data_IF_914265102869
#
_entry.id   IF_914265102869
#
_cell.length_a   1.000
_cell.length_b   1.000
_cell.length_c   1.000
_cell.angle_alpha   90.00
_cell.angle_beta   90.00
_cell.angle_gamma   90.00
#
_symmetry.space_group_name_H-M   'P 1'
#
loop_
_entity.id
_entity.type
_entity.pdbx_description
1 polymer ?
#
# COMPACT_ATOMS: atom_id res chain seq x y z
N UNK A 1 51.28 28.21 -42.78
CA UNK A 1 50.41 29.05 -41.77
C UNK A 1 49.22 29.06 -41.56
N UNK A 2 48.13 28.24 -40.57
CA UNK A 2 48.41 27.55 -40.00
C UNK A 2 47.89 28.10 -38.11
N UNK A 3 46.28 28.21 -37.92
CA UNK A 3 45.68 28.85 -36.71
C UNK A 3 44.56 27.92 -36.63
N UNK A 4 44.92 26.76 -35.63
CA UNK A 4 44.18 25.53 -34.98
C UNK A 4 42.90 26.60 -34.37
N UNK A 5 41.81 26.76 -34.01
CA UNK A 5 41.36 26.88 -32.83
C UNK A 5 40.13 26.02 -31.92
N UNK A 6 40.64 26.03 -30.83
CA UNK A 6 40.10 24.51 -30.12
C UNK A 6 38.64 24.52 -29.53
N UNK A 7 38.47 23.01 -29.84
CA UNK A 7 36.98 22.81 -29.61
C UNK A 7 35.95 22.76 -28.11
N UNK A 8 35.06 23.13 -28.25
CA UNK A 8 34.21 22.20 -26.98
C UNK A 8 33.72 21.48 -26.83
N UNK A 9 34.55 20.40 -25.78
CA UNK A 9 34.15 19.37 -25.13
C UNK A 9 33.29 19.73 -24.24
N UNK A 10 31.81 19.17 -24.63
CA UNK A 10 30.79 19.89 -23.51
C UNK A 10 30.46 18.54 -22.92
N UNK A 11 30.80 18.45 -21.58
CA UNK A 11 30.98 17.20 -21.13
C UNK A 11 29.66 16.35 -21.26
N UNK A 12 29.12 15.15 -21.53
CA UNK A 12 27.61 14.93 -21.39
C UNK A 12 28.00 14.25 -19.98
N UNK A 13 27.13 14.45 -19.20
CA UNK A 13 27.11 13.59 -18.16
C UNK A 13 26.13 12.51 -18.43
N UNK A 14 26.79 11.39 -18.07
CA UNK A 14 26.14 10.04 -18.09
C UNK A 14 24.94 9.87 -17.33
N UNK A 15 23.77 8.94 -17.96
CA UNK A 15 22.90 8.82 -17.09
C UNK A 15 22.95 7.84 -15.66
N UNK A 16 24.27 7.43 -15.92
CA UNK A 16 24.77 6.61 -14.58
C UNK A 16 24.49 7.56 -13.08
N UNK A 17 24.93 8.70 -13.61
CA UNK A 17 25.64 9.89 -12.29
C UNK A 17 24.06 10.44 -11.89
N UNK A 18 23.00 10.55 -12.80
CA UNK A 18 21.24 10.91 -12.64
C UNK A 18 20.75 9.76 -11.85
N UNK A 19 21.22 8.97 -12.24
CA UNK A 19 20.25 7.86 -11.30
C UNK A 19 21.08 7.19 -10.40
N UNK A 20 22.22 7.03 -9.74
CA UNK A 20 22.93 7.35 -8.39
C UNK A 20 22.38 8.86 -7.45
N UNK A 21 22.50 9.55 -8.10
CA UNK A 21 21.87 10.86 -7.09
C UNK A 21 20.69 10.57 -7.13
N UNK A 22 19.63 10.12 -7.35
CA UNK A 22 18.63 10.16 -7.60
C UNK A 22 17.88 8.64 -6.52
N UNK A 23 18.60 7.90 -6.34
CA UNK A 23 18.85 6.65 -5.36
C UNK A 23 19.61 6.98 -4.21
N UNK A 24 20.17 8.19 -3.52
CA UNK A 24 20.96 8.62 -2.52
C UNK A 24 20.06 9.58 -2.26
N UNK A 25 19.25 10.38 -3.17
CA UNK A 25 18.32 11.36 -3.06
C UNK A 25 16.62 10.17 -1.78
N UNK A 26 16.68 9.24 -2.68
CA UNK A 26 15.01 8.75 -2.32
C UNK A 26 15.82 7.87 -0.54
N UNK A 27 16.58 7.23 -0.53
CA UNK A 27 17.47 6.58 0.71
C UNK A 27 17.76 7.69 1.91
N UNK A 28 17.96 8.96 1.53
CA UNK A 28 17.70 10.07 2.24
C UNK A 28 16.23 10.30 2.97
N UNK A 29 15.47 10.28 2.21
CA UNK A 29 13.66 10.67 1.67
C UNK A 29 13.36 9.87 3.08
N UNK A 30 13.65 8.32 2.46
CA UNK A 30 12.89 7.08 3.05
C UNK A 30 13.58 7.17 4.70
N UNK A 31 14.90 7.51 4.88
CA UNK A 31 15.62 7.61 6.12
C UNK A 31 14.73 8.75 7.25
N UNK A 32 14.61 10.02 6.20
CA UNK A 32 13.89 11.12 6.98
C UNK A 32 12.05 11.03 7.38
N UNK A 33 11.45 10.42 6.68
CA UNK A 33 10.19 9.71 6.89
C UNK A 33 10.49 8.82 8.17
N UNK A 34 10.91 8.16 7.66
CA UNK A 34 10.69 6.67 9.10
C UNK A 34 11.51 7.41 10.41
N UNK A 35 12.48 8.78 10.55
CA UNK A 35 12.95 9.00 11.57
C UNK A 35 11.52 10.64 12.11
N UNK A 36 11.11 10.48 11.12
CA UNK A 36 9.49 11.24 11.57
C UNK A 36 8.49 10.28 12.03
N UNK A 37 8.47 8.78 11.41
CA UNK A 37 7.87 8.42 12.21
C UNK A 37 8.05 7.15 13.45
N UNK A 38 9.06 7.32 13.47
CA UNK A 38 9.52 6.57 15.00
C UNK A 38 8.96 7.09 16.18
N UNK A 39 8.47 8.59 16.57
CA UNK A 39 7.10 8.50 17.77
C UNK A 39 5.84 7.45 17.43
N UNK A 40 5.65 7.23 16.82
CA UNK A 40 4.54 6.43 16.03
C UNK A 40 4.48 4.79 15.66
N UNK A 41 6.18 4.39 15.47
CA UNK A 41 6.52 3.40 15.54
C UNK A 41 7.70 3.22 16.59
N UNK A 42 7.39 3.20 17.78
CA UNK A 42 8.42 2.86 18.67
C UNK A 42 8.54 0.95 18.77
N UNK A 43 8.81 0.35 17.81
CA UNK A 43 8.62 -0.86 17.39
C UNK A 43 10.00 -1.48 17.05
N UNK A 44 10.41 -2.24 17.71
CA UNK A 44 11.59 -3.03 17.17
C UNK A 44 12.10 -3.29 15.96
N UNK A 45 12.56 -3.82 15.07
CA UNK A 45 13.16 -3.58 13.74
C UNK A 45 13.43 -5.15 13.34
N UNK A 46 12.76 -5.99 12.74
CA UNK A 46 13.13 -7.53 12.64
C UNK A 46 14.31 -7.86 12.28
N UNK A 47 14.61 -8.49 12.02
CA UNK A 47 15.38 -9.55 11.16
C UNK A 47 15.74 -9.63 9.68
N UNK A 48 16.77 -9.89 9.35
CA UNK A 48 17.46 -9.63 8.07
C UNK A 48 16.51 -10.45 7.32
N UNK A 49 15.71 -11.23 7.64
CA UNK A 49 14.55 -12.35 6.99
C UNK A 49 13.18 -11.56 6.83
N UNK A 50 13.08 -10.59 8.28
CA UNK A 50 11.23 -9.87 8.31
C UNK A 50 10.62 -10.85 8.90
N UNK A 51 11.08 -11.50 9.77
CA UNK A 51 10.38 -12.70 10.39
C UNK A 51 10.50 -12.66 11.48
N UNK A 52 11.55 -12.52 12.63
CA UNK A 52 11.25 -11.93 13.92
C UNK A 52 11.79 -10.74 14.21
N UNK A 53 11.35 -10.42 15.58
CA UNK A 53 11.94 -9.02 15.86
C UNK A 53 13.20 -9.57 16.53
N UNK A 54 14.23 -8.31 15.81
CA UNK A 54 15.71 -8.62 16.18
C UNK A 54 15.74 -8.55 17.78
N UNK A 55 15.19 -8.11 18.65
CA UNK A 55 15.37 -7.85 20.02
C UNK A 55 14.29 -9.34 20.76
N UNK A 56 14.15 -10.25 19.84
CA UNK A 56 13.17 -11.02 20.27
C UNK A 56 12.07 -11.29 21.27
N UNK A 57 11.54 -9.76 21.58
CA UNK A 57 10.27 -9.28 22.44
C UNK A 57 9.35 -9.89 21.99
N UNK A 58 8.45 -10.87 22.66
CA UNK A 58 6.90 -10.31 22.54
C UNK A 58 6.00 -9.57 22.59
N UNK A 59 7.02 -8.33 23.44
CA UNK A 59 6.07 -7.94 24.32
C UNK A 59 5.25 -6.26 23.46
N UNK A 60 5.88 -5.95 22.35
CA UNK A 60 5.75 -5.17 21.27
C UNK A 60 4.58 -6.17 20.33
N UNK A 61 3.24 -4.87 20.07
CA UNK A 61 2.62 -5.50 18.92
C UNK A 61 2.84 -5.68 17.42
N UNK A 62 3.69 -4.98 17.13
CA UNK A 62 4.40 -4.85 15.73
C UNK A 62 5.80 -4.70 15.99
N UNK A 63 6.42 -5.15 14.45
CA UNK A 63 7.87 -4.76 13.93
C UNK A 63 7.74 -3.85 13.02
N UNK A 64 8.67 -3.30 12.49
CA UNK A 64 9.21 -2.34 11.13
C UNK A 64 10.48 -3.18 10.42
N UNK A 65 10.31 -3.71 9.02
CA UNK A 65 11.40 -4.26 8.57
C UNK A 65 11.83 -3.56 8.18
N UNK A 66 13.62 -4.38 8.27
CA UNK A 66 14.87 -3.46 7.92
C UNK A 66 14.63 -2.65 6.17
N UNK A 67 15.10 -1.62 6.08
CA UNK A 67 14.99 -1.13 4.91
C UNK A 67 16.35 -1.54 4.44
N UNK A 68 15.88 -1.74 3.03
CA UNK A 68 16.79 -2.17 1.87
C UNK A 68 17.37 -0.83 1.09
N UNK A 69 18.67 -0.85 1.15
CA UNK A 69 18.77 0.36 -0.20
C UNK A 69 18.47 0.73 -1.48
N UNK A 70 17.70 1.55 -1.79
CA UNK A 70 16.78 1.85 -2.85
C UNK A 70 15.33 1.41 -2.78
N UNK A 71 15.50 0.88 -1.50
CA UNK A 71 13.39 0.85 -1.61
C UNK A 71 12.77 1.88 -1.15
N UNK A 72 11.76 2.03 -1.18
CA UNK A 72 10.84 3.05 -1.06
C UNK A 72 9.32 3.16 -0.21
N UNK A 73 9.91 2.00 0.23
CA UNK A 73 8.62 1.25 0.95
C UNK A 73 9.49 1.23 2.89
N UNK A 74 8.50 1.59 3.78
CA UNK A 74 8.86 1.52 5.06
C UNK A 74 7.21 -0.03 5.47
N UNK A 75 7.72 -1.24 5.69
CA UNK A 75 6.71 -2.07 5.60
C UNK A 75 6.83 -1.93 7.34
N UNK A 76 5.46 -2.20 8.08
CA UNK A 76 4.88 -2.19 9.29
C UNK A 76 4.20 -3.89 9.72
N UNK A 77 4.86 -4.84 9.91
CA UNK A 77 3.96 -6.25 10.26
C UNK A 77 4.13 -6.59 11.77
N UNK A 78 3.23 -7.27 12.28
CA UNK A 78 2.43 -7.93 13.35
C UNK A 78 3.76 -8.48 13.83
N UNK A 79 3.71 -8.37 14.81
CA UNK A 79 5.30 -9.44 15.58
C UNK A 79 4.56 -11.09 15.99
N UNK A 80 5.09 -11.85 15.16
CA UNK A 80 4.76 -13.24 15.69
C UNK A 80 4.45 -13.58 16.79
N UNK A 81 5.95 -13.18 18.14
CA UNK A 81 6.04 -13.57 19.14
C UNK A 81 4.82 -13.01 20.24
N UNK A 82 4.01 -12.16 19.87
CA UNK A 82 3.28 -11.17 20.54
C UNK A 82 2.28 -12.39 20.90
N UNK A 83 1.58 -12.53 22.05
CA UNK A 83 0.56 -13.04 22.25
C UNK A 83 -0.78 -12.89 21.77
N UNK A 84 -1.28 -11.41 21.15
CA UNK A 84 -2.17 -10.99 21.06
C UNK A 84 -2.37 -10.83 19.75
N UNK A 85 -1.33 -11.22 18.85
CA UNK A 85 -0.96 -11.77 16.83
C UNK A 85 -1.11 -13.00 17.17
N UNK A 86 -0.98 -14.17 18.15
CA UNK A 86 -0.66 -14.79 18.02
C UNK A 86 -1.97 -15.88 18.24
N UNK A 87 -2.91 -15.16 19.23
CA UNK A 87 -4.28 -15.64 18.94
C UNK A 87 -5.10 -15.25 18.03
N UNK A 88 -5.14 -13.94 17.55
CA UNK A 88 -5.50 -13.35 15.92
C UNK A 88 -5.25 -14.29 14.73
N UNK A 89 -4.07 -14.66 14.80
CA UNK A 89 -3.52 -15.58 13.75
C UNK A 89 -4.27 -16.85 14.19
N UNK A 90 -4.20 -17.56 14.99
CA UNK A 90 -5.24 -18.70 15.18
C UNK A 90 -6.79 -18.74 15.03
N UNK A 91 -7.64 -17.05 15.12
CA UNK A 91 -8.90 -17.45 15.18
C UNK A 91 -8.54 -17.14 13.63
N UNK A 92 -7.81 -16.40 12.90
CA UNK A 92 -7.94 -16.11 11.30
C UNK A 92 -7.75 -17.52 10.76
N UNK A 93 -6.90 -18.32 11.05
CA UNK A 93 -6.75 -19.49 10.45
C UNK A 93 -8.13 -20.63 10.84
N UNK A 94 -8.67 -20.78 11.90
CA UNK A 94 -10.11 -21.44 12.21
C UNK A 94 -10.77 -20.97 10.95
N UNK A 95 -11.20 -19.29 11.39
CA UNK A 95 -11.80 -18.79 9.95
C UNK A 95 -11.49 -19.20 8.46
N UNK A 96 -10.56 -19.18 7.64
CA UNK A 96 -9.96 -19.82 6.56
C UNK A 96 -10.45 -21.37 6.75
N UNK A 97 -10.19 -21.83 7.97
CA UNK A 97 -10.78 -23.32 7.17
C UNK A 97 -11.82 -23.82 7.37
N UNK A 98 -12.49 -22.74 8.27
CA UNK A 98 -14.01 -23.52 8.43
C UNK A 98 -14.85 -23.10 6.66
N UNK A 99 -14.22 -22.00 6.22
CA UNK A 99 -14.63 -21.34 4.82
C UNK A 99 -14.54 -22.03 3.61
N UNK A 100 -12.91 -22.90 3.79
CA UNK A 100 -12.86 -23.88 2.75
C UNK A 100 -13.24 -25.43 2.96
N UNK A 101 -13.82 -25.78 4.56
CA UNK A 101 -14.72 -26.73 4.50
C UNK A 101 -16.27 -26.26 3.97
N UNK A 102 -16.78 -25.39 4.07
CA UNK A 102 -18.17 -24.96 3.79
C UNK A 102 -17.56 -24.58 2.05
N UNK A 103 -16.55 -24.39 1.71
CA UNK A 103 -16.68 -24.02 0.03
C UNK A 103 -16.64 -25.99 -0.81
N UNK A 104 -15.67 -26.32 -0.29
CA UNK A 104 -15.77 -28.05 -0.12
C UNK A 104 -17.02 -28.93 -0.04
N UNK A 105 -17.94 -28.78 1.07
CA UNK A 105 -19.10 -29.22 0.88
C UNK A 105 -20.65 -28.95 0.25
N UNK A 106 -20.26 -27.67 -0.49
CA UNK A 106 -21.25 -26.83 -1.51
C UNK A 106 -20.53 -27.06 -2.92
N UNK A 107 -19.27 -27.71 -3.09
CA UNK A 107 -18.55 -27.95 -4.38
C UNK A 107 -18.92 -29.57 -4.38
N UNK A 108 -18.79 -30.67 -3.40
CA UNK A 108 -19.02 -31.43 -3.07
C UNK A 108 -21.09 -31.95 -3.59
N UNK A 109 -21.61 -30.99 -3.00
CA UNK A 109 -23.40 -31.64 -3.25
C UNK A 109 -23.58 -30.78 -4.22
N UNK A 110 -23.11 -29.90 -5.33
CA UNK A 110 -23.29 -29.27 -6.40
C UNK A 110 -22.91 -30.66 -7.51
N UNK A 111 -21.46 -31.19 -7.18
CA UNK A 111 -21.21 -32.52 -8.18
C UNK A 111 -21.92 -33.54 -8.01
N UNK A 112 -22.71 -34.02 -6.80
CA UNK A 112 -23.70 -35.03 -6.46
C UNK A 112 -25.03 -34.98 -7.21
N UNK A 113 -25.28 -33.41 -7.18
CA UNK A 113 -26.60 -32.51 -8.03
C UNK A 113 -26.12 -33.06 -9.61
N UNK A 114 -25.14 -32.63 -10.29
CA UNK A 114 -24.74 -32.97 -11.50
C UNK A 114 -24.16 -33.99 -12.12
N UNK A 115 -24.16 -34.92 -10.92
CA UNK A 115 -24.31 -36.01 -10.94
C UNK A 115 -25.53 -37.18 -11.32
N UNK A 116 -26.38 -36.81 -10.66
CA UNK A 116 -27.52 -37.09 -10.66
C UNK A 116 -28.49 -36.43 -11.22
N UNK A 117 -28.54 -35.77 -11.86
CA UNK A 117 -29.15 -34.95 -13.06
C UNK A 117 -28.51 -35.50 -14.23
N UNK A 118 -27.51 -35.71 -14.60
CA UNK A 118 -26.89 -36.55 -15.66
C UNK A 118 -27.22 -37.83 -15.60
N UNK A 119 -27.24 -38.51 -14.62
CA UNK A 119 -27.88 -39.88 -14.70
C UNK A 119 -29.25 -39.89 -15.41
N UNK A 120 -29.90 -38.54 -15.02
CA UNK A 120 -31.67 -38.63 -15.02
C UNK A 120 -31.71 -38.10 -16.55
N UNK A 121 -31.42 -37.51 -17.24
CA UNK A 121 -31.27 -36.84 -18.68
C UNK A 121 -30.75 -37.53 -19.21
N UNK A 122 -29.17 -38.22 -19.28
CA UNK A 122 -28.32 -38.27 -20.38
C UNK A 122 -27.57 -36.92 -20.42
N UNK A 123 -27.53 -36.07 -20.18
CA UNK A 123 -26.41 -34.85 -20.75
C UNK A 123 -26.01 -34.36 -19.48
N UNK A 124 -24.83 -34.44 -19.91
CA UNK A 124 -23.74 -33.97 -18.70
C UNK A 124 -24.21 -32.22 -18.39
N UNK A 125 -24.39 -31.67 -17.27
CA UNK A 125 -24.35 -30.38 -17.19
C UNK A 125 -22.97 -29.83 -16.65
N UNK A 126 -22.95 -28.72 -17.41
CA UNK A 126 -21.50 -28.25 -16.93
C UNK A 126 -21.78 -27.57 -15.14
N UNK A 127 -20.79 -27.95 -14.63
CA UNK A 127 -20.28 -27.48 -12.88
C UNK A 127 -20.31 -26.86 -13.22
N UNK A 128 -20.32 -25.59 -12.31
CA UNK A 128 -20.26 -23.94 -12.11
C UNK A 128 -19.56 -24.20 -10.96
N UNK A 129 -17.75 -23.76 -11.46
CA UNK A 129 -17.14 -24.29 -10.45
C UNK A 129 -17.16 -23.13 -9.16
N UNK A 130 -16.80 -24.00 -7.96
CA UNK A 130 -17.30 -23.26 -6.77
C UNK A 130 -16.04 -22.76 -6.74
N UNK A 131 -15.79 -21.40 -6.56
CA UNK A 131 -15.01 -20.62 -6.72
C UNK A 131 -14.30 -20.14 -5.34
N UNK A 132 -13.22 -20.08 -5.02
CA UNK A 132 -12.63 -19.65 -3.58
C UNK A 132 -12.62 -18.18 -3.10
N UNK A 133 -13.42 -17.66 -3.76
CA UNK A 133 -13.69 -16.25 -3.26
C UNK A 133 -13.99 -15.81 -1.55
N UNK A 134 -14.64 -16.60 -1.46
CA UNK A 134 -14.83 -16.62 0.19
C UNK A 134 -13.60 -16.36 1.15
N UNK A 135 -12.59 -17.48 0.67
CA UNK A 135 -11.07 -17.62 1.18
C UNK A 135 -10.79 -16.12 1.12
N UNK A 136 -10.61 -16.00 -0.40
CA UNK A 136 -9.50 -15.12 -0.84
C UNK A 136 -10.22 -13.51 0.22
N UNK A 137 -10.75 -13.42 0.06
CA UNK A 137 -11.87 -12.03 1.16
C UNK A 137 -11.14 -12.26 2.19
N UNK A 138 -11.04 -13.30 3.11
CA UNK A 138 -11.39 -13.55 3.93
C UNK A 138 -9.79 -13.15 4.58
N UNK A 139 -8.52 -14.28 3.84
CA UNK A 139 -7.29 -14.15 3.68
C UNK A 139 -6.59 -12.80 3.74
N UNK A 140 -7.16 -12.13 2.27
CA UNK A 140 -6.71 -10.64 2.19
C UNK A 140 -7.26 -9.76 3.23
N UNK A 141 -8.16 -9.60 4.23
CA UNK A 141 -8.54 -8.95 5.35
C UNK A 141 -7.83 -9.45 6.62
N UNK A 142 -7.36 -10.30 6.70
CA UNK A 142 -6.11 -11.21 7.68
C UNK A 142 -5.28 -10.69 7.67
N UNK A 143 -4.35 -10.46 6.40
CA UNK A 143 -3.19 -9.98 5.43
C UNK A 143 -3.35 -8.19 5.55
N UNK A 144 -4.43 -7.47 5.49
CA UNK A 144 -4.11 -5.92 5.83
C UNK A 144 -4.50 -5.49 7.16
N UNK A 145 -5.05 -6.73 8.17
CA UNK A 145 -5.35 -5.97 9.29
C UNK A 145 -3.67 -6.67 10.25
N UNK A 146 -2.79 -7.50 9.61
CA UNK A 146 -1.48 -7.84 10.53
C UNK A 146 -0.26 -7.06 9.55
N UNK A 147 -0.89 -6.23 8.49
CA UNK A 147 0.32 -5.27 8.03
C UNK A 147 -0.05 -3.96 7.72
N UNK A 148 1.02 -3.20 7.88
CA UNK A 148 0.94 -1.73 6.91
C UNK A 148 2.30 -1.11 5.92
N UNK A 149 1.87 -1.36 4.69
CA UNK A 149 3.01 -0.94 3.88
C UNK A 149 2.86 0.71 3.42
N UNK A 150 3.70 1.29 3.50
CA UNK A 150 4.06 2.79 3.03
C UNK A 150 4.88 3.16 2.31
N UNK A 151 4.42 3.38 1.35
CA UNK A 151 5.35 3.95 -0.14
C UNK A 151 5.59 5.32 0.01
N UNK A 152 6.77 5.77 -0.43
CA UNK A 152 7.02 6.98 -0.33
C UNK A 152 7.75 7.34 -1.77
N UNK A 153 7.07 8.25 -2.08
CA UNK A 153 7.06 8.75 -3.70
C UNK A 153 7.45 10.67 -3.57
N UNK A 154 8.97 11.00 -4.28
CA UNK A 154 8.95 11.98 -3.64
C UNK A 154 9.44 12.80 -4.88
N UNK A 155 9.21 13.87 -5.02
CA UNK A 155 9.70 15.01 -6.28
C UNK A 155 9.68 14.43 -7.54
N UNK A 156 7.72 13.93 -7.88
CA UNK A 156 7.55 13.66 -9.94
C UNK A 156 6.61 14.78 -9.59
N UNK A 157 6.63 15.30 -11.26
CA UNK A 157 6.11 16.22 -11.36
C UNK A 157 4.42 15.83 -11.69
N UNK A 158 4.22 14.53 -11.38
CA UNK A 158 2.48 14.66 -11.00
C UNK A 158 2.49 13.34 -10.65
N UNK A 159 1.71 13.03 -9.43
CA UNK A 159 1.27 11.49 -9.23
C UNK A 159 0.01 11.28 -9.13
N UNK A 160 0.00 9.69 -9.79
CA UNK A 160 -1.41 9.18 -9.97
C UNK A 160 -1.62 8.16 -9.25
N UNK A 161 -2.24 7.51 -8.66
CA UNK A 161 -2.71 6.49 -7.86
C UNK A 161 -3.61 5.63 -8.35
N UNK A 162 -4.33 4.44 -8.36
CA UNK A 162 -5.32 3.76 -8.66
C UNK A 162 -5.84 3.24 -7.23
N UNK A 163 -7.14 3.14 -7.05
CA UNK A 163 -7.42 2.59 -5.55
C UNK A 163 -8.72 2.19 -5.91
N UNK A 164 -8.77 0.59 -5.67
CA UNK A 164 -9.98 -0.42 -6.29
C UNK A 164 -10.95 -0.40 -4.82
N UNK A 165 -12.12 0.18 -4.78
CA UNK A 165 -12.82 0.15 -3.63
C UNK A 165 -14.28 0.59 -4.09
N UNK A 166 -15.43 0.19 -3.62
CA UNK A 166 -16.55 0.66 -3.63
C UNK A 166 -17.17 1.80 -3.20
N UNK A 167 -16.19 2.32 -2.15
CA UNK A 167 -16.25 3.52 -1.69
C UNK A 167 -15.37 4.91 -2.05
N UNK A 168 -16.04 5.75 -2.32
CA UNK A 168 -15.01 7.00 -2.76
C UNK A 168 -14.21 7.33 -2.20
N UNK A 169 -12.98 7.77 -2.29
CA UNK A 169 -12.04 8.41 -1.64
C UNK A 169 -12.58 9.88 -1.30
N UNK A 170 -11.94 10.00 0.48
CA UNK A 170 -12.70 11.22 0.71
C UNK A 170 -11.27 11.94 0.42
N UNK A 171 -11.38 13.29 0.13
CA UNK A 171 -9.86 14.07 -0.15
C UNK A 171 -10.59 15.15 0.93
N UNK A 172 -9.74 15.02 1.92
CA UNK A 172 -9.69 15.82 3.35
C UNK A 172 -8.63 17.10 2.97
N UNK A 173 -8.81 18.37 2.68
CA UNK A 173 -7.28 19.87 2.92
C UNK A 173 -7.82 19.71 4.83
N UNK A 174 -7.40 18.52 5.22
CA UNK A 174 -7.16 18.51 6.75
C UNK A 174 -5.60 19.01 7.46
N UNK A 175 -6.63 19.80 8.36
CA UNK A 175 -5.38 19.95 9.80
C UNK A 175 -5.05 18.69 10.46
N UNK A 176 -5.27 18.01 10.51
CA UNK A 176 -4.90 16.87 11.49
C UNK A 176 -2.92 16.16 11.33
N UNK A 177 -2.48 16.21 10.11
CA UNK A 177 -1.15 16.19 9.56
C UNK A 177 -0.80 17.86 9.28
N UNK A 178 0.13 18.13 10.04
CA UNK A 178 1.22 19.17 9.58
C UNK A 178 1.72 19.84 8.20
N UNK A 179 1.36 20.70 8.04
CA UNK A 179 1.82 20.89 6.35
C UNK A 179 1.66 19.82 5.41
N UNK A 180 0.50 18.70 5.53
CA UNK A 180 -0.36 18.40 3.91
C UNK A 180 -1.11 18.88 3.55
N UNK A 181 -0.84 19.46 2.42
CA UNK A 181 -1.57 20.29 1.45
C UNK A 181 -3.39 19.70 1.25
N UNK A 182 -2.86 18.13 1.41
CA UNK A 182 -4.14 17.39 1.66
C UNK A 182 -3.77 15.54 1.80
N UNK A 183 -4.83 15.24 2.32
CA UNK A 183 -5.22 13.64 2.94
C UNK A 183 -6.48 13.02 2.02
N UNK A 184 -5.84 12.17 1.17
CA UNK A 184 -7.03 11.17 0.72
C UNK A 184 -7.08 10.09 1.35
N UNK A 185 -7.85 9.40 1.74
CA UNK A 185 -8.36 8.43 2.50
C UNK A 185 -9.66 7.39 1.96
N UNK A 186 -9.40 6.47 2.53
CA UNK A 186 -10.49 5.23 1.57
C UNK A 186 -10.72 4.26 2.74
N UNK A 187 -11.32 3.85 3.63
CA UNK A 187 -11.61 2.76 5.11
C UNK A 187 -11.64 1.65 4.14
N UNK A 188 -11.21 0.72 4.62
CA UNK A 188 -11.31 -1.02 4.12
C UNK A 188 -12.58 -1.53 3.85
N UNK A 189 -12.87 -2.07 2.87
CA UNK A 189 -14.11 -2.96 2.38
C UNK A 189 -14.49 -3.96 1.55
N UNK A 190 -15.21 -4.41 1.69
CA UNK A 190 -15.70 -5.51 0.89
C UNK A 190 -16.50 -4.96 -0.75
N UNK A 191 -15.77 -4.87 -1.78
CA UNK A 191 -16.89 -5.03 -2.68
C UNK A 191 -16.59 -5.63 -3.86
N UNK A 192 -17.96 -5.85 -4.36
CA UNK A 192 -17.90 -6.61 -5.30
C UNK A 192 -17.51 -5.82 -7.20
N UNK A 193 -16.96 -7.04 -7.59
CA UNK A 193 -16.77 -6.71 -9.44
C UNK A 193 -17.39 -8.01 -9.71
N UNK A 194 -17.78 -7.20 -10.94
CA UNK A 194 -18.06 -7.73 -12.28
C UNK A 194 -17.04 -8.63 -13.21
N UNK A 195 -16.76 -9.82 -12.77
CA UNK A 195 -15.88 -10.30 -13.45
C UNK A 195 -16.60 -11.65 -14.47
N UNK A 196 -16.84 -11.34 -15.88
CA UNK A 196 -17.88 -12.23 -16.55
C UNK A 196 -17.31 -13.51 -16.62
N UNK A 197 -18.16 -14.94 -16.79
CA UNK A 197 -19.40 -14.84 -16.54
C UNK A 197 -20.35 -14.39 -14.48
N UNK A 198 -19.29 -14.00 -14.14
CA UNK A 198 -19.48 -14.37 -12.64
C UNK A 198 -19.04 -12.54 -11.72
N UNK A 199 -19.86 -12.46 -10.42
CA UNK A 199 -18.92 -11.72 -9.42
C UNK A 199 -17.96 -12.30 -8.53
N UNK A 200 -17.13 -11.24 -8.46
CA UNK A 200 -16.10 -11.78 -7.15
C UNK A 200 -16.25 -10.63 -6.27
N UNK A 201 -15.88 -11.09 -5.16
CA UNK A 201 -15.43 -10.66 -3.62
C UNK A 201 -14.73 -10.18 -3.61
N UNK A 202 -14.24 -8.86 -3.34
CA UNK A 202 -12.37 -8.42 -3.36
C UNK A 202 -12.54 -7.90 -1.67
N UNK A 203 -11.29 -7.70 -0.81
CA UNK A 203 -11.23 -7.00 0.37
C UNK A 203 -10.41 -5.70 -0.65
N UNK A 204 -10.57 -4.18 -0.42
CA UNK A 204 -9.94 -3.33 -0.21
C UNK A 204 -9.51 -3.32 1.32
N UNK A 205 -7.65 -3.24 1.15
CA UNK A 205 -7.50 -2.31 2.62
C UNK A 205 -7.78 -0.88 2.73
N UNK A 206 -7.61 -0.79 4.01
CA UNK A 206 -7.63 0.85 4.18
C UNK A 206 -6.23 1.30 3.65
N UNK A 207 -6.39 2.17 2.70
CA UNK A 207 -5.52 3.33 2.26
C UNK A 207 -5.53 4.71 2.25
N UNK A 208 -4.66 5.23 3.17
CA UNK A 208 -4.25 7.30 2.79
C UNK A 208 -3.20 7.36 1.99
N UNK A 209 -3.45 8.62 1.37
CA UNK A 209 -2.92 9.09 0.61
C UNK A 209 -2.20 10.33 1.39
N UNK A 210 -1.05 10.94 1.60
CA UNK A 210 -0.56 11.98 2.30
C UNK A 210 0.15 12.88 1.49
N UNK A 211 -0.22 14.35 1.26
CA UNK A 211 0.51 14.63 0.28
C UNK A 211 1.06 16.12 0.83
N UNK A 212 2.41 16.44 0.54
CA UNK A 212 2.84 17.78 0.85
C UNK A 212 3.86 18.26 -0.08
N UNK A 213 4.39 19.56 0.57
CA UNK A 213 5.41 20.56 -0.04
C UNK A 213 4.61 21.20 -1.25
N UNK A 214 5.12 21.66 -2.80
CA UNK A 214 4.37 22.07 -3.89
C UNK A 214 3.44 21.55 -4.50
N UNK A 215 2.55 20.86 -4.30
CA UNK A 215 1.43 20.26 -4.81
C UNK A 215 0.45 20.41 -4.92
N UNK A 216 -0.68 20.82 -5.41
CA UNK A 216 -1.72 21.10 -6.09
C UNK A 216 -2.48 20.05 -5.13
N UNK A 217 -3.97 20.36 -5.11
CA UNK A 217 -4.85 19.77 -4.24
C UNK A 217 -5.37 18.49 -5.41
N UNK A 218 -5.28 17.33 -4.78
CA UNK A 218 -5.26 16.39 -5.47
C UNK A 218 -6.82 16.21 -6.02
N UNK A 219 -6.66 15.49 -6.92
CA UNK A 219 -8.49 15.20 -7.87
C UNK A 219 -8.76 13.62 -7.82
N UNK A 220 -10.13 13.40 -7.58
CA UNK A 220 -10.36 12.38 -7.48
C UNK A 220 -11.48 11.64 -8.46
N UNK A 221 -11.29 11.17 -9.63
CA UNK A 221 -11.70 10.57 -10.85
C UNK A 221 -12.36 9.44 -10.12
N UNK A 222 -13.65 8.63 -10.80
CA UNK A 222 -14.51 8.19 -10.45
C UNK A 222 -13.74 7.18 -11.91
N UNK A 223 -13.61 6.01 -12.02
CA UNK A 223 -13.51 5.15 -13.14
C UNK A 223 -14.40 4.20 -13.73
N UNK A 224 -14.95 3.47 -12.71
CA UNK A 224 -16.16 2.55 -12.50
C UNK A 224 -16.37 2.48 -11.22
N UNK A 225 -17.85 1.85 -11.41
CA UNK A 225 -18.30 1.28 -9.93
C UNK A 225 -17.29 1.26 -8.62
N UNK A 226 -16.56 0.23 -8.96
CA UNK A 226 -15.36 -0.14 -7.82
C UNK A 226 -13.54 0.45 -8.07
N UNK A 227 -13.59 1.12 -8.72
CA UNK A 227 -12.21 1.96 -9.20
C UNK A 227 -12.44 3.60 -9.38
N UNK A 228 -11.18 4.00 -8.79
CA UNK A 228 -11.24 5.69 -8.33
C UNK A 228 -9.45 5.55 -8.89
N UNK A 229 -9.56 6.84 -9.29
CA UNK A 229 -8.16 7.32 -9.69
C UNK A 229 -8.05 8.95 -8.87
N UNK A 230 -6.85 9.04 -8.23
CA UNK A 230 -6.30 10.24 -7.66
C UNK A 230 -4.93 10.45 -7.94
N UNK A 231 -5.32 11.61 -8.79
CA UNK A 231 -4.05 12.48 -9.64
C UNK A 231 -3.80 13.53 -8.36
N UNK A 232 -2.43 14.27 -8.00
CA UNK A 232 -1.72 15.67 -8.21
C UNK A 232 -0.86 15.86 -9.02
N UNK A 233 -0.78 17.19 -9.24
CA UNK A 233 0.40 17.97 -10.21
C UNK A 233 1.10 19.26 -9.38
N UNK A 234 2.30 18.93 -9.33
CA UNK A 234 3.14 19.92 -9.17
C UNK A 234 2.80 21.30 -9.47
N UNK A 235 2.54 22.28 -8.37
CA UNK A 235 2.32 23.45 -8.25
C UNK A 235 3.32 24.06 -9.27
N UNK A 236 3.15 24.84 -9.95
CA UNK A 236 4.41 25.75 -10.57
C UNK A 236 5.28 26.72 -9.26
N UNK A 237 6.56 26.25 -9.44
CA UNK A 237 7.60 26.74 -8.85
C UNK A 237 7.82 27.90 -9.29
N UNK A 238 7.79 29.20 -8.16
CA UNK A 238 8.65 30.82 -8.42
C UNK A 238 10.03 30.01 -9.61
N UNK A 239 9.87 30.87 -10.76
CA UNK A 239 10.56 30.64 -11.67
C UNK A 239 12.45 30.34 -11.23
N UNK A 240 12.57 28.61 -11.73
CA UNK A 240 13.92 27.94 -11.48
C UNK A 240 13.93 26.79 -10.39
N UNK A 241 13.55 27.15 -9.03
CA UNK A 241 13.49 26.32 -7.84
C UNK A 241 12.71 25.03 -8.31
N UNK A 242 13.56 24.27 -7.68
CA UNK A 242 12.64 22.60 -7.82
C UNK A 242 12.08 22.77 -7.10
N UNK A 243 10.87 21.67 -7.60
CA UNK A 243 9.42 21.33 -6.45
C UNK A 243 9.68 20.39 -5.45
N UNK A 244 9.77 20.99 -4.31
CA UNK A 244 10.00 19.72 -3.45
C UNK A 244 8.59 18.85 -2.84
N UNK A 245 8.06 17.73 -3.53
CA UNK A 245 7.09 17.51 -3.18
C UNK A 245 6.87 16.60 -2.64
N UNK A 246 6.34 15.60 -1.86
CA UNK A 246 5.93 14.16 -1.26
C UNK A 246 4.81 13.82 -1.16
N UNK A 247 4.53 12.89 -1.71
CA UNK A 247 3.43 11.64 -1.14
C UNK A 247 3.81 10.58 -0.77
N UNK A 248 2.63 10.30 0.39
CA UNK A 248 2.82 8.95 1.23
C UNK A 248 1.55 7.91 1.52
N UNK A 249 2.22 6.79 0.23
CA UNK A 249 0.64 6.02 0.39
C UNK A 249 0.62 4.93 1.84
N UNK A 250 -0.25 5.00 2.45
CA UNK A 250 -0.64 4.22 3.94
C UNK A 250 -1.55 3.08 3.60
N UNK A 251 -1.05 1.71 3.41
CA UNK A 251 -1.69 0.28 3.39
C UNK A 251 -2.08 -0.27 3.82
N UNK A 252 -3.21 -0.59 4.39
CA UNK A 252 -3.42 -1.91 5.09
C UNK A 252 -4.19 -1.84 6.15
N UNK A 253 -4.07 -2.31 7.86
CA UNK A 253 -4.62 -1.89 8.71
C UNK A 253 -4.93 -0.20 9.22
N UNK A 254 -6.12 -0.45 9.44
CA UNK A 254 -6.77 1.23 9.19
C UNK A 254 -6.30 1.76 10.67
N UNK A 255 -6.35 0.85 12.10
CA UNK A 255 -6.26 1.51 13.40
C UNK A 255 -4.69 2.20 13.30
N UNK A 256 -3.72 1.33 13.02
CA UNK A 256 -1.97 1.48 12.74
C UNK A 256 -2.19 2.71 11.71
N UNK A 257 -2.83 2.55 10.61
CA UNK A 257 -2.70 3.76 9.87
C UNK A 257 -2.96 4.94 10.55
N UNK A 258 -4.44 5.16 10.92
CA UNK A 258 -4.46 6.37 11.90
C UNK A 258 -3.81 6.75 13.27
N UNK A 259 -3.13 5.80 13.54
CA UNK A 259 -2.46 5.60 14.89
C UNK A 259 -0.78 6.97 14.47
N UNK A 260 -0.31 6.09 12.84
CA UNK A 260 1.02 6.72 12.56
C UNK A 260 0.84 8.09 12.10
N UNK A 261 -0.56 8.23 11.18
CA UNK A 261 -0.95 9.81 11.14
C UNK A 261 -0.63 10.57 12.34
N UNK A 262 -1.78 10.39 13.15
CA UNK A 262 -1.71 11.13 14.54
C UNK A 262 -0.20 11.69 15.07
N UNK A 263 0.52 10.59 15.27
CA UNK A 263 1.54 10.25 16.11
C UNK A 263 3.18 10.93 15.89
N UNK A 264 3.26 10.80 14.06
CA UNK A 264 4.56 10.99 13.90
C UNK A 264 4.81 12.57 14.30
N UNK A 265 5.83 12.97 14.15
CA UNK A 265 6.87 13.96 13.72
C UNK A 265 6.53 14.71 12.90
N UNK A 266 5.68 15.26 12.15
CA UNK A 266 5.82 15.53 10.53
C UNK A 266 6.90 17.04 10.10
N UNK A 267 7.29 17.47 11.23
CA UNK A 267 7.76 18.96 10.83
C UNK A 267 9.34 18.33 10.40
N UNK A 268 9.64 17.00 10.51
CA UNK A 268 11.03 16.75 10.32
C UNK A 268 11.05 16.23 8.79
N UNK A 269 9.56 15.33 8.28
CA UNK A 269 9.45 15.60 7.11
C UNK A 269 9.74 17.17 5.79
N UNK A 270 8.55 18.34 6.71
CA UNK A 270 8.48 19.67 6.25
C UNK A 270 10.05 19.76 5.54
N UNK A 271 10.73 19.97 6.79
CA UNK A 271 12.23 20.35 6.95
C UNK A 271 13.05 19.91 5.64
N UNK A 272 12.49 18.66 5.04
CA UNK A 272 12.87 18.03 3.91
C UNK A 272 12.37 18.79 2.58
N UNK A 273 11.60 19.14 2.62
CA UNK A 273 10.67 19.99 1.82
C UNK A 273 11.16 21.42 1.55
N UNK A 274 11.76 22.09 2.39
CA UNK A 274 12.33 23.56 2.45
C UNK A 274 13.79 23.45 1.21
#
# INVERSE_FOLDING_TARGET
>A
MGALVLGCLGAVATPAAARAQGSVDADRVVTAVRAAMAPALPYPESDEFGSLPKDGKSTTTWMVKPHAPGDRSIEVIANPLNLANQQRATKAMAQIQASLESAQRRSEAQYERAIAEAKRTGRSQDVDGVTLSDEGVAGARIDAEAHVTIDVDFNKPSYLFSIASSIEPSASRSMSVPGAVAIVTVPSNVYRQKTEPAYDDHFCPAESLVFFGGLGAPDVDRRSETSFQVTAAATSSAAGAPVRSLVLRLRGNDTLIAQILRTSDWNAVLELLK
#
